data_IF_223537636703
#
_entry.id   IF_223537636703
#
_cell.length_a   1.000
_cell.length_b   1.000
_cell.length_c   1.000
_cell.angle_alpha   90.00
_cell.angle_beta   90.00
_cell.angle_gamma   90.00
#
_symmetry.space_group_name_H-M   'P 1'
#
loop_
_entity.id
_entity.type
_entity.pdbx_description
1 polymer ?
#
# COMPACT_ATOMS: atom_id res chain seq x y z
N UNK A 1 -7.90 4.47 -1.98
CA UNK A 1 -6.66 4.39 -2.20
C UNK A 1 -6.56 3.13 -1.99
N UNK A 2 -6.77 1.90 -1.61
CA UNK A 2 -7.36 0.64 -1.16
C UNK A 2 -7.31 0.11 -2.43
N UNK A 3 -8.09 0.46 -3.72
CA UNK A 3 -8.00 -0.54 -4.83
C UNK A 3 -6.82 0.20 -5.80
N UNK A 4 -6.37 0.88 -5.96
CA UNK A 4 -5.03 1.35 -6.17
C UNK A 4 -4.26 0.25 -5.98
N UNK A 5 -3.78 0.23 -4.73
CA UNK A 5 -2.76 -0.31 -4.03
C UNK A 5 -3.39 -1.72 -4.32
N UNK A 6 -4.25 -2.47 -4.39
CA UNK A 6 -4.27 -3.66 -4.76
C UNK A 6 -4.29 -4.04 -6.30
N UNK A 7 -4.23 -2.66 -7.26
CA UNK A 7 -4.03 -3.26 -8.92
C UNK A 7 -2.62 -2.91 -9.45
N UNK A 8 -1.94 -2.20 -7.83
CA UNK A 8 -0.36 -1.95 -8.51
C UNK A 8 0.19 -3.44 -8.06
N UNK A 9 -0.43 -3.79 -6.68
CA UNK A 9 0.13 -5.71 -6.42
C UNK A 9 -0.45 -6.71 -7.60
N UNK A 10 -1.42 -6.50 -7.84
CA UNK A 10 -1.97 -7.57 -9.07
C UNK A 10 -1.01 -7.76 -10.17
N UNK A 11 -0.79 -6.12 -10.83
CA UNK A 11 -0.48 -6.20 -11.97
C UNK A 11 1.33 -6.28 -11.89
N UNK A 12 2.02 -6.34 -10.68
CA UNK A 12 3.84 -6.80 -10.39
C UNK A 12 3.31 -8.38 -10.48
N UNK A 13 2.42 -8.57 -9.88
CA UNK A 13 2.77 -10.55 -9.44
C UNK A 13 2.27 -11.15 -11.28
N UNK A 14 2.11 -10.68 -11.95
CA UNK A 14 1.55 -10.68 -13.35
C UNK A 14 2.13 -10.44 -14.10
N UNK A 15 3.16 -9.14 -14.32
CA UNK A 15 4.09 -8.94 -15.30
C UNK A 15 5.43 -10.05 -14.27
N UNK A 16 5.83 -9.52 -13.28
CA UNK A 16 6.84 -10.47 -12.54
C UNK A 16 6.59 -11.87 -12.57
N UNK A 17 5.60 -12.82 -13.03
CA UNK A 17 5.43 -13.75 -12.41
C UNK A 17 5.98 -14.48 -11.36
N UNK A 18 5.59 -13.92 -10.05
CA UNK A 18 5.81 -14.34 -8.70
C UNK A 18 4.63 -13.56 -7.67
N UNK A 19 4.51 -14.51 -6.93
CA UNK A 19 3.05 -13.66 -5.62
C UNK A 19 3.87 -13.24 -4.59
N UNK A 20 4.92 -12.91 -4.74
CA UNK A 20 5.97 -12.32 -3.34
C UNK A 20 5.91 -10.70 -3.69
N UNK A 21 4.72 -10.38 -3.95
CA UNK A 21 5.10 -8.70 -3.95
C UNK A 21 4.62 -8.18 -2.95
N UNK A 22 4.84 -7.20 -2.43
CA UNK A 22 4.53 -5.86 -1.52
C UNK A 22 4.77 -4.60 -2.01
N UNK A 23 3.27 -3.74 -1.87
CA UNK A 23 2.97 -2.22 -1.98
C UNK A 23 2.68 -1.66 -0.74
N UNK A 24 3.22 -0.60 -0.65
CA UNK A 24 2.87 0.40 0.44
C UNK A 24 2.60 1.63 -0.48
N UNK A 25 1.93 2.19 0.08
CA UNK A 25 1.10 3.75 -0.83
C UNK A 25 0.71 4.35 0.52
N UNK A 26 1.55 5.89 1.07
CA UNK A 26 1.34 6.76 1.66
C UNK A 26 0.86 7.61 0.79
N UNK A 27 -0.23 8.80 0.82
CA UNK A 27 -1.10 9.51 0.22
C UNK A 27 -1.69 10.82 1.26
N UNK A 28 -1.66 11.72 1.05
CA UNK A 28 -2.40 13.24 1.22
C UNK A 28 -3.71 12.98 0.46
N UNK A 29 -4.58 13.22 0.77
CA UNK A 29 -5.88 13.73 0.06
C UNK A 29 -6.35 14.86 0.18
N UNK A 30 -6.47 15.73 -0.70
CA UNK A 30 -6.58 17.00 -1.08
C UNK A 30 -8.12 17.71 -0.69
N UNK A 31 -8.90 16.75 -1.19
CA UNK A 31 -10.12 16.57 -0.79
C UNK A 31 -10.25 16.38 0.79
N UNK A 32 -9.64 16.40 1.44
CA UNK A 32 -9.96 15.89 2.73
C UNK A 32 -9.01 17.37 3.88
N UNK A 33 -7.95 17.71 2.66
CA UNK A 33 -7.22 18.95 3.51
C UNK A 33 -7.36 20.23 3.17
N UNK A 34 -8.82 20.14 1.85
CA UNK A 34 -8.68 21.27 1.62
C UNK A 34 -10.39 21.67 1.43
N UNK A 35 -10.75 21.19 1.71
CA UNK A 35 -12.67 21.20 1.90
C UNK A 35 -13.36 20.31 2.75
N UNK A 36 -13.81 21.12 3.85
CA UNK A 36 -14.60 19.88 4.92
C UNK A 36 -13.68 19.76 6.10
N UNK A 37 -13.13 19.14 6.71
CA UNK A 37 -12.46 18.61 8.17
C UNK A 37 -11.24 19.74 7.93
N UNK A 38 -10.45 19.96 7.10
CA UNK A 38 -9.38 20.70 7.56
C UNK A 38 -8.21 20.38 8.05
N UNK A 39 -8.41 18.94 8.08
CA UNK A 39 -6.97 18.49 8.71
C UNK A 39 -6.06 18.33 7.81
N UNK A 40 -4.95 19.54 7.79
CA UNK A 40 -3.33 19.36 7.10
C UNK A 40 -2.62 18.16 7.70
N UNK A 41 -2.94 17.47 8.60
CA UNK A 41 -2.01 16.31 9.21
C UNK A 41 -2.18 15.28 8.51
N UNK A 42 -3.59 15.16 7.68
CA UNK A 42 -4.28 13.67 7.76
C UNK A 42 -3.02 12.95 6.40
N UNK A 43 -2.95 12.12 6.74
CA UNK A 43 -2.27 11.06 5.84
C UNK A 43 -2.62 9.75 5.85
N UNK A 44 -3.22 8.78 4.49
CA UNK A 44 -3.75 7.72 4.44
C UNK A 44 -3.03 6.85 4.30
N UNK A 45 -2.18 5.55 4.97
CA UNK A 45 -1.55 4.78 4.61
C UNK A 45 -2.06 3.50 4.14
N UNK A 46 -1.76 2.46 2.97
CA UNK A 46 -2.55 1.78 2.48
C UNK A 46 -1.31 0.73 2.31
N UNK A 47 -1.60 -0.68 2.63
CA UNK A 47 -0.61 -1.39 2.11
C UNK A 47 -1.32 -2.82 1.16
N UNK A 48 -0.50 -3.41 0.39
CA UNK A 48 -1.17 -4.68 0.04
C UNK A 48 -0.23 -5.64 -0.13
N UNK A 49 0.01 -7.01 0.47
CA UNK A 49 0.66 -7.88 0.50
C UNK A 49 0.38 -9.62 -0.07
N UNK A 50 1.36 -9.83 -0.84
CA UNK A 50 1.49 -11.40 -1.59
C UNK A 50 2.51 -11.66 -1.23
N UNK A 51 2.11 -13.39 -1.67
CA UNK A 51 3.64 -14.64 -1.36
C UNK A 51 3.72 -14.48 -0.03
N UNK A 52 5.13 -14.14 0.43
CA UNK A 52 5.82 -14.37 1.31
C UNK A 52 5.97 -13.17 2.18
N UNK A 53 5.49 -11.68 1.24
CA UNK A 53 5.26 -10.79 2.23
C UNK A 53 4.36 -10.53 3.33
N UNK A 54 2.93 -11.69 2.51
CA UNK A 54 1.53 -12.01 3.33
C UNK A 54 2.07 -12.74 5.08
N UNK A 55 2.86 -14.06 4.42
CA UNK A 55 2.60 -15.22 5.20
C UNK A 55 3.71 -15.01 6.31
N UNK A 56 4.85 -14.73 5.72
CA UNK A 56 6.56 -14.44 6.68
C UNK A 56 6.54 -13.08 7.28
N UNK A 57 6.25 -13.27 8.66
CA UNK A 57 6.52 -12.08 9.50
C UNK A 57 7.69 -11.04 9.40
N UNK A 58 8.54 -12.15 9.41
CA UNK A 58 10.16 -11.46 9.45
C UNK A 58 10.16 -10.48 8.47
N UNK A 59 10.13 -11.18 6.94
CA UNK A 59 10.49 -10.75 5.86
C UNK A 59 9.45 -9.40 5.53
N UNK A 60 8.45 -9.33 6.29
CA UNK A 60 7.30 -8.37 6.21
C UNK A 60 7.70 -7.27 6.63
N UNK A 61 8.20 -7.31 8.88
CA UNK A 61 8.61 -6.85 8.84
C UNK A 61 10.14 -5.80 9.04
N UNK A 62 10.99 -6.62 7.59
CA UNK A 62 12.16 -5.81 6.82
C UNK A 62 11.46 -4.89 5.99
N UNK A 63 10.44 -5.31 5.36
CA UNK A 63 9.70 -4.70 4.36
C UNK A 63 9.49 -3.19 5.03
N UNK A 64 9.01 -3.12 6.39
CA UNK A 64 8.71 -1.83 6.70
C UNK A 64 9.69 -1.21 8.10
N UNK A 65 10.73 -1.56 8.14
CA UNK A 65 11.73 -1.60 9.02
C UNK A 65 12.75 -0.08 8.05
#
# INVERSE_FOLDING_TARGET
QERLTRQILVALQTLLDTENVAVSVQARHYCVKARGVMDSGSSTDTQALGGLFRTDSTLRSAFFS
#
